data_IF_390861946544
#
_entry.id   IF_390861946544
#
_cell.length_a   1.000
_cell.length_b   1.000
_cell.length_c   1.000
_cell.angle_alpha   90.00
_cell.angle_beta   90.00
_cell.angle_gamma   90.00
#
_symmetry.space_group_name_H-M   'P 1'
#
loop_
_entity.id
_entity.type
_entity.pdbx_description
1 polymer ?
#
# COMPACT_ATOMS: atom_id res chain seq x y z
N UNK A 1 -18.54 -6.54 29.52
CA UNK A 1 -19.34 -7.54 28.98
C UNK A 1 -19.01 -7.63 27.57
N UNK A 2 -18.16 -8.02 27.37
CA UNK A 2 -17.91 -9.83 27.49
C UNK A 2 -19.34 -9.98 25.95
N UNK A 3 -19.08 -9.85 24.82
CA UNK A 3 -19.55 -11.04 23.80
C UNK A 3 -18.50 -11.25 22.55
N UNK A 4 -17.88 -12.18 22.77
CA UNK A 4 -17.18 -12.49 21.22
C UNK A 4 -18.39 -13.68 20.49
N UNK A 5 -19.21 -13.51 19.59
CA UNK A 5 -19.73 -14.62 18.56
C UNK A 5 -18.73 -15.53 18.38
N UNK A 6 -18.95 -16.29 18.94
CA UNK A 6 -18.52 -17.84 18.87
C UNK A 6 -19.12 -18.91 17.73
N UNK A 7 -18.31 -19.82 17.00
CA UNK A 7 -18.98 -21.07 16.59
C UNK A 7 -19.56 -21.54 15.36
N UNK A 8 -18.38 -22.44 14.44
CA UNK A 8 -19.20 -23.16 13.48
C UNK A 8 -18.52 -22.80 12.56
N UNK A 9 -18.19 -23.59 11.80
CA UNK A 9 -18.64 -25.14 10.87
C UNK A 9 -17.03 -25.54 10.25
N UNK A 10 -16.81 -26.58 11.44
CA UNK A 10 -16.49 -28.69 10.86
C UNK A 10 -16.71 -28.49 9.64
N UNK A 11 -15.98 -28.87 8.12
CA UNK A 11 -16.28 -30.18 7.95
C UNK A 11 -14.93 -30.82 6.92
N UNK A 12 -14.25 -32.09 7.24
CA UNK A 12 -13.18 -32.60 7.15
C UNK A 12 -13.26 -33.60 5.49
N UNK A 13 -12.51 -33.39 4.32
CA UNK A 13 -13.38 -34.39 3.73
C UNK A 13 -11.52 -34.70 3.27
N UNK A 14 -10.91 -35.60 3.12
CA UNK A 14 -10.35 -36.67 2.47
C UNK A 14 -10.86 -37.44 1.82
N UNK A 15 -10.52 -37.53 0.32
CA UNK A 15 -10.65 -38.92 -0.62
C UNK A 15 -9.74 -38.56 -1.74
N UNK A 16 -8.64 -38.81 -2.24
CA UNK A 16 -7.83 -40.19 -2.87
C UNK A 16 -8.30 -40.36 -4.25
N UNK A 17 -7.31 -40.45 -5.24
CA UNK A 17 -6.74 -41.13 -5.62
C UNK A 17 -7.61 -41.01 -7.56
N UNK A 18 -6.56 -40.50 -8.12
CA UNK A 18 -6.72 -41.23 -9.99
C UNK A 18 -5.41 -40.99 -10.53
N UNK A 19 -4.56 -42.13 -10.64
CA UNK A 19 -3.22 -42.13 -11.68
C UNK A 19 -3.36 -42.50 -13.00
N UNK A 20 -2.99 -40.94 -13.96
CA UNK A 20 -2.27 -41.23 -15.08
C UNK A 20 -1.03 -40.50 -15.07
N UNK A 21 -0.16 -42.06 -15.39
CA UNK A 21 1.02 -41.66 -16.08
C UNK A 21 0.82 -41.26 -17.75
N UNK A 22 1.59 -40.31 -18.29
CA UNK A 22 1.90 -39.67 -19.57
C UNK A 22 3.43 -39.42 -19.50
N UNK A 23 4.10 -39.73 -20.21
CA UNK A 23 5.55 -39.83 -20.35
C UNK A 23 5.76 -38.38 -21.08
N UNK A 24 7.15 -37.90 -21.28
CA UNK A 24 7.91 -37.31 -22.13
C UNK A 24 7.86 -35.84 -22.44
N UNK A 25 9.35 -35.55 -21.91
CA UNK A 25 9.81 -34.29 -22.70
C UNK A 25 9.51 -33.17 -22.06
N UNK A 26 10.57 -32.31 -21.56
CA UNK A 26 12.01 -30.86 -22.20
C UNK A 26 12.37 -30.60 -21.18
N UNK A 27 13.80 -30.40 -21.38
CA UNK A 27 14.83 -30.18 -20.51
C UNK A 27 14.33 -28.49 -20.63
N UNK A 28 13.67 -28.04 -19.60
CA UNK A 28 13.80 -26.13 -19.58
C UNK A 28 14.09 -25.76 -18.27
N UNK A 29 15.73 -25.34 -18.35
CA UNK A 29 16.11 -24.78 -17.00
C UNK A 29 15.59 -23.37 -17.33
N UNK A 30 14.72 -23.36 -16.87
CA UNK A 30 14.50 -21.46 -16.67
C UNK A 30 13.77 -21.14 -14.78
N UNK A 31 15.01 -20.27 -14.45
CA UNK A 31 14.75 -19.89 -13.32
C UNK A 31 13.26 -18.95 -13.01
N UNK A 32 12.96 -19.40 -12.26
CA UNK A 32 11.32 -19.00 -11.30
C UNK A 32 12.01 -17.85 -11.16
N UNK A 33 11.57 -16.85 -12.24
CA UNK A 33 11.25 -15.17 -12.29
C UNK A 33 9.91 -15.29 -11.01
N UNK A 34 9.88 -15.48 -9.64
CA UNK A 34 8.97 -14.54 -8.87
C UNK A 34 8.57 -13.05 -9.42
N UNK A 35 8.43 -12.41 -9.91
CA UNK A 35 8.88 -10.91 -9.68
C UNK A 35 6.76 -10.74 -9.74
N UNK A 36 6.28 -11.09 -8.48
CA UNK A 36 5.64 -10.06 -8.26
C UNK A 36 6.15 -8.76 -8.25
N UNK A 37 5.71 -7.96 -9.15
CA UNK A 37 5.99 -6.78 -9.18
C UNK A 37 4.58 -6.01 -8.76
N UNK A 38 4.61 -5.79 -7.98
CA UNK A 38 4.13 -4.86 -7.04
C UNK A 38 4.23 -4.02 -7.27
N UNK A 39 3.32 -3.22 -8.07
CA UNK A 39 3.45 -1.80 -8.35
C UNK A 39 3.91 -0.86 -7.91
N UNK A 40 4.73 -0.44 -7.74
CA UNK A 40 5.44 0.41 -6.81
C UNK A 40 5.46 1.61 -7.18
N UNK A 41 4.30 2.39 -6.47
CA UNK A 41 3.36 3.46 -6.66
C UNK A 41 4.35 4.54 -6.10
N UNK A 42 4.86 5.11 -7.19
CA UNK A 42 5.59 5.86 -7.13
C UNK A 42 5.84 7.01 -6.20
N UNK A 43 6.66 6.61 -5.12
CA UNK A 43 6.51 7.60 -4.00
C UNK A 43 7.60 8.67 -3.76
N UNK A 44 6.67 9.75 -3.48
CA UNK A 44 7.12 11.04 -3.16
C UNK A 44 7.78 11.62 -1.46
N UNK A 45 8.90 11.82 -1.53
CA UNK A 45 9.53 12.27 -0.28
C UNK A 45 8.54 13.61 0.11
N UNK A 46 8.62 13.86 1.62
CA UNK A 46 7.76 14.94 2.23
C UNK A 46 8.06 15.25 3.47
N UNK A 47 7.53 16.19 3.90
CA UNK A 47 7.64 16.60 5.29
C UNK A 47 6.01 16.77 5.80
N UNK A 48 5.80 16.59 7.17
CA UNK A 48 4.33 16.59 7.41
C UNK A 48 4.57 17.82 8.30
N UNK A 49 3.54 18.86 7.86
CA UNK A 49 3.60 19.81 8.17
C UNK A 49 2.27 20.18 9.22
N UNK A 50 1.70 19.45 8.93
CA UNK A 50 -0.14 19.49 9.61
C UNK A 50 -0.40 18.19 9.77
N UNK A 51 -1.63 18.23 10.04
CA UNK A 51 -2.89 16.69 10.47
C UNK A 51 -4.04 17.12 10.37
N UNK A 52 -4.96 17.09 9.62
CA UNK A 52 -6.32 17.30 9.92
C UNK A 52 -7.38 16.03 10.05
N UNK A 53 -7.06 15.11 10.83
CA UNK A 53 -7.89 13.83 11.31
C UNK A 53 -9.57 14.12 10.99
N UNK A 54 -9.87 15.18 11.51
CA UNK A 54 -11.46 15.21 11.53
C UNK A 54 -11.86 15.84 10.11
N UNK A 55 -10.90 16.46 8.99
CA UNK A 55 -11.21 16.77 7.72
C UNK A 55 -10.84 15.44 7.01
N UNK A 56 -9.94 14.55 7.27
CA UNK A 56 -9.10 13.87 6.59
C UNK A 56 -7.73 14.60 5.51
N UNK A 57 -7.42 14.72 5.87
CA UNK A 57 -6.53 15.94 5.45
C UNK A 57 -5.28 16.13 6.40
N UNK A 58 -3.90 16.13 5.43
CA UNK A 58 -2.48 16.24 5.43
C UNK A 58 -2.07 17.38 5.09
N UNK A 59 -1.90 18.14 5.58
CA UNK A 59 -0.34 19.46 5.46
C UNK A 59 0.72 18.69 4.70
N UNK A 60 1.50 18.76 3.76
CA UNK A 60 2.65 17.86 3.30
C UNK A 60 3.27 18.99 2.65
N UNK A 61 4.70 19.09 2.86
CA UNK A 61 5.97 19.93 2.30
C UNK A 61 6.51 18.62 1.29
N UNK A 62 5.76 18.55 0.15
CA UNK A 62 6.59 17.62 -0.71
C UNK A 62 7.65 17.89 -1.76
N UNK A 63 8.40 16.85 -1.99
CA UNK A 63 9.29 17.10 -2.93
C UNK A 63 9.02 17.22 -4.46
N UNK A 64 9.20 16.99 -5.38
CA UNK A 64 9.42 17.27 -6.72
C UNK A 64 8.19 15.67 -6.57
N UNK A 65 7.00 15.84 -7.06
CA UNK A 65 5.85 14.94 -7.43
C UNK A 65 6.31 14.47 -9.12
N UNK A 66 6.84 13.94 -9.18
CA UNK A 66 7.70 13.28 -11.06
C UNK A 66 5.81 13.09 -11.76
N UNK A 67 5.21 12.39 -10.89
CA UNK A 67 3.84 11.48 -11.43
C UNK A 67 2.94 12.53 -11.93
N UNK A 68 3.52 13.50 -11.04
CA UNK A 68 1.94 14.86 -11.62
C UNK A 68 2.71 16.08 -12.18
N UNK A 69 4.13 16.13 -12.44
CA UNK A 69 5.10 17.20 -12.80
C UNK A 69 4.99 18.59 -11.49
N UNK A 70 4.44 18.30 -10.47
CA UNK A 70 4.66 19.05 -9.50
C UNK A 70 6.12 19.74 -8.92
N UNK A 71 6.56 20.91 -8.69
CA UNK A 71 7.79 21.11 -8.12
C UNK A 71 7.83 21.27 -6.74
N UNK A 72 8.48 20.89 -5.78
CA UNK A 72 8.66 20.83 -4.16
C UNK A 72 8.17 22.23 -3.78
N UNK A 73 6.51 21.94 -3.21
CA UNK A 73 5.62 22.82 -2.88
C UNK A 73 4.88 22.59 -1.43
N UNK A 74 4.15 23.26 -0.47
CA UNK A 74 3.50 22.98 0.81
C UNK A 74 1.85 23.08 0.22
N UNK A 75 1.42 21.43 0.46
CA UNK A 75 -0.24 21.74 -0.45
C UNK A 75 -0.56 20.60 1.03
N UNK A 76 -2.18 21.02 0.87
CA UNK A 76 -3.04 20.03 1.77
C UNK A 76 -3.68 18.89 0.73
N UNK A 77 -2.77 18.00 1.09
CA UNK A 77 -4.01 16.48 0.54
C UNK A 77 -4.96 16.15 1.25
N UNK A 78 -6.02 15.26 0.76
CA UNK A 78 -7.18 14.57 1.34
C UNK A 78 -6.13 13.05 1.27
N UNK A 79 -6.50 12.27 1.79
CA UNK A 79 -6.09 10.94 2.71
C UNK A 79 -7.47 9.91 1.91
N UNK A 80 -6.63 8.95 1.53
CA UNK A 80 -8.01 7.94 1.24
C UNK A 80 -8.31 7.07 2.53
N UNK A 81 -7.33 7.24 3.71
CA UNK A 81 -7.93 6.56 4.97
C UNK A 81 -7.51 6.87 6.13
N UNK A 82 -8.22 7.78 6.66
CA UNK A 82 -8.22 8.20 8.03
C UNK A 82 -6.71 7.96 8.89
N UNK A 83 -6.48 6.23 8.69
CA UNK A 83 -5.64 5.45 9.85
C UNK A 83 -4.00 5.80 9.44
N UNK A 84 -4.03 6.27 7.84
CA UNK A 84 -2.53 6.56 8.16
C UNK A 84 -2.15 8.11 8.58
N UNK A 85 -3.12 8.77 8.64
CA UNK A 85 -2.76 10.32 9.64
C UNK A 85 -2.36 9.72 10.61
N UNK A 86 -2.79 8.35 11.67
CA UNK A 86 -2.61 8.36 12.81
C UNK A 86 -0.69 8.10 13.23
N UNK A 87 -0.48 7.84 12.26
CA UNK A 87 1.10 7.21 11.74
C UNK A 87 1.94 8.34 11.19
N UNK A 88 1.43 9.52 11.14
CA UNK A 88 2.38 11.05 10.84
C UNK A 88 1.80 11.90 12.09
N UNK A 89 2.89 12.28 12.07
CA UNK A 89 3.46 13.75 13.31
C UNK A 89 3.69 14.92 12.63
N UNK A 90 3.20 15.94 12.64
CA UNK A 90 4.23 17.53 12.22
C UNK A 90 5.37 17.03 12.50
N UNK A 91 6.39 17.50 11.58
CA UNK A 91 8.09 17.40 11.31
C UNK A 91 8.05 15.82 10.89
N UNK A 92 7.77 15.15 10.91
CA UNK A 92 8.14 13.81 10.21
C UNK A 92 8.56 13.53 8.56
N UNK A 93 9.13 13.09 8.45
CA UNK A 93 9.98 12.99 6.83
C UNK A 93 8.95 11.27 6.55
N UNK A 94 8.51 11.86 5.29
CA UNK A 94 7.45 10.76 4.78
C UNK A 94 7.90 10.37 3.66
N UNK A 95 7.87 9.43 3.33
CA UNK A 95 7.36 8.81 1.94
C UNK A 95 6.23 8.74 1.15
N UNK A 96 5.40 9.19 0.33
CA UNK A 96 4.10 9.33 0.09
C UNK A 96 3.29 8.97 -1.32
N UNK A 97 2.91 8.38 -1.47
CA UNK A 97 1.67 7.74 -2.58
C UNK A 97 0.95 8.91 -3.07
N UNK A 98 0.36 9.96 -3.94
CA UNK A 98 -0.53 10.25 -4.58
C UNK A 98 -1.25 10.10 -5.83
N UNK A 99 -2.28 10.18 -5.74
CA UNK A 99 -3.05 9.98 -6.87
C UNK A 99 -3.93 11.20 -7.50
N UNK A 100 -3.75 11.52 -8.69
CA UNK A 100 -4.98 12.09 -9.19
C UNK A 100 -6.62 11.94 -9.87
N UNK A 101 -7.26 12.20 -8.46
CA UNK A 101 -8.86 11.35 -8.71
C UNK A 101 -9.60 12.59 -9.22
N UNK A 102 -11.09 12.31 -9.72
CA UNK A 102 -12.37 13.68 -9.72
C UNK A 102 -12.25 14.42 -8.89
N UNK A 103 -11.70 14.05 -7.31
CA UNK A 103 -11.98 14.92 -6.26
C UNK A 103 -11.16 15.47 -6.13
N UNK A 104 -9.58 15.75 -6.85
CA UNK A 104 -8.54 16.09 -6.52
C UNK A 104 -7.06 14.66 -6.35
N UNK A 105 -6.37 15.33 -5.45
CA UNK A 105 -5.34 14.76 -5.25
C UNK A 105 -5.56 13.69 -3.75
N UNK A 106 -5.31 12.45 -3.91
CA UNK A 106 -5.32 11.62 -2.98
C UNK A 106 -4.23 10.93 -2.10
N UNK A 107 -4.10 11.29 -1.08
CA UNK A 107 -2.73 10.00 -0.93
C UNK A 107 -3.27 8.71 -0.70
N UNK A 108 -2.78 7.71 -1.37
CA UNK A 108 -3.07 6.65 -1.17
C UNK A 108 -1.97 5.59 -0.43
N UNK A 109 -1.00 6.04 0.18
CA UNK A 109 0.09 5.17 0.75
C UNK A 109 1.12 6.87 1.58
N UNK A 110 1.40 6.20 3.12
CA UNK A 110 2.00 6.63 3.40
C UNK A 110 3.60 5.75 4.58
N UNK A 111 4.32 6.41 3.89
CA UNK A 111 5.41 5.56 5.11
C UNK A 111 6.30 6.40 5.51
N UNK A 112 7.11 6.12 6.74
CA UNK A 112 8.19 6.84 7.37
C UNK A 112 9.45 7.04 6.84
N UNK A 113 9.93 8.02 6.13
CA UNK A 113 10.94 7.80 5.08
C UNK A 113 12.09 7.42 5.68
N UNK A 114 12.26 6.89 7.28
CA UNK A 114 13.26 6.16 7.92
C UNK A 114 12.79 4.30 7.96
N UNK A 115 11.85 3.88 7.02
CA UNK A 115 11.15 2.64 6.40
C UNK A 115 11.94 2.42 5.76
N UNK A 116 13.59 2.21 5.80
CA UNK A 116 14.10 1.20 4.97
C UNK A 116 13.90 0.11 6.25
N UNK A 117 13.41 -0.88 5.35
CA UNK A 117 13.21 -2.32 5.20
C UNK A 117 12.42 -3.44 4.47
#
# INVERSE_FOLDING_TARGET
MKTQESITMIKPIFVAALLMTGAAIASGDAPALATGASATQALTDGEVRKVDPEQKKITIKHGEIANLGMPPMTMVFKVSDPALLASAKPGDKIRFSVEKRAEGFVVTSIQPADAAQ
#
